data_IF_956235485185
#
_entry.id   IF_956235485185
#
_cell.length_a   1.000
_cell.length_b   1.000
_cell.length_c   1.000
_cell.angle_alpha   90.00
_cell.angle_beta   90.00
_cell.angle_gamma   90.00
#
_symmetry.space_group_name_H-M   'P 1'
#
loop_
_entity.id
_entity.type
_entity.pdbx_description
1 polymer ?
#
# COMPACT_ATOMS: atom_id res chain seq x y z
N UNK A 1 -11.05 -19.13 14.20
CA UNK A 1 -10.54 -18.08 15.20
C UNK A 1 -11.46 -18.29 16.66
N UNK A 2 -12.91 -18.03 16.27
CA UNK A 2 -13.74 -17.60 17.39
C UNK A 2 -13.48 -19.02 18.29
N UNK A 3 -13.55 -20.04 17.63
CA UNK A 3 -13.69 -21.70 18.92
C UNK A 3 -12.30 -21.68 18.89
N UNK A 4 -11.27 -20.87 18.72
CA UNK A 4 -10.23 -20.89 18.91
C UNK A 4 -9.83 -20.15 20.22
N UNK A 5 -10.75 -19.40 20.31
CA UNK A 5 -10.60 -18.62 21.83
C UNK A 5 -11.03 -18.62 22.79
N UNK A 6 -12.14 -19.85 22.31
CA UNK A 6 -12.90 -20.54 23.85
C UNK A 6 -12.03 -21.61 24.54
N UNK A 7 -10.50 -21.36 24.06
CA UNK A 7 -9.73 -22.90 24.38
C UNK A 7 -8.61 -22.10 25.05
N UNK A 8 -7.95 -21.30 24.51
CA UNK A 8 -7.03 -20.37 24.53
C UNK A 8 -6.85 -19.44 26.16
N UNK A 9 -5.79 -19.87 26.62
CA UNK A 9 -5.31 -19.52 28.32
C UNK A 9 -5.18 -18.27 28.17
N UNK A 10 -3.90 -17.58 27.49
CA UNK A 10 -4.08 -16.13 26.86
C UNK A 10 -5.43 -15.31 26.80
N UNK A 11 -6.05 -15.72 25.45
CA UNK A 11 -7.31 -15.00 25.49
C UNK A 11 -8.26 -15.04 26.60
N UNK A 12 -8.15 -16.22 27.83
CA UNK A 12 -9.04 -16.17 28.59
C UNK A 12 -8.61 -15.37 29.87
N UNK A 13 -6.87 -14.97 29.96
CA UNK A 13 -6.55 -13.65 30.92
C UNK A 13 -6.39 -12.50 30.97
N UNK A 14 -6.81 -12.19 29.01
CA UNK A 14 -7.00 -10.88 29.03
C UNK A 14 -7.86 -9.92 29.35
N UNK A 15 -9.44 -10.71 30.15
CA UNK A 15 -10.24 -9.51 30.33
C UNK A 15 -9.54 -8.98 31.95
N UNK A 16 -8.94 -10.21 32.54
CA UNK A 16 -8.75 -10.23 34.10
C UNK A 16 -7.20 -9.11 34.26
N UNK A 17 -6.68 -9.12 33.50
CA UNK A 17 -5.44 -8.36 32.86
C UNK A 17 -5.47 -6.90 33.25
N UNK A 18 -5.03 -5.74 33.39
CA UNK A 18 -4.96 -4.45 33.73
C UNK A 18 -4.56 -3.90 32.44
N UNK A 19 -4.85 -4.24 31.45
CA UNK A 19 -4.64 -3.70 29.95
C UNK A 19 -5.24 -2.56 30.01
N UNK A 20 -5.51 -1.36 29.25
CA UNK A 20 -5.78 -0.81 28.74
C UNK A 20 -7.27 -0.77 27.60
N UNK A 21 -7.17 -1.86 27.59
CA UNK A 21 -8.03 -2.94 26.59
C UNK A 21 -9.29 -2.53 27.01
N UNK A 22 -10.31 -2.88 25.85
CA UNK A 22 -11.64 -2.74 25.97
C UNK A 22 -12.08 -3.90 25.70
N UNK A 23 -12.35 -5.24 26.12
CA UNK A 23 -12.58 -6.11 25.43
C UNK A 23 -14.34 -6.64 25.34
N UNK A 24 -14.72 -6.45 23.88
CA UNK A 24 -16.26 -6.89 23.74
C UNK A 24 -16.22 -8.04 22.74
N UNK A 25 -17.88 -8.99 23.21
CA UNK A 25 -18.00 -9.99 21.64
C UNK A 25 -18.44 -9.67 20.64
N UNK A 26 -18.16 -9.93 19.17
CA UNK A 26 -18.64 -9.86 17.80
C UNK A 26 -19.18 -10.55 17.69
N UNK A 27 -20.53 -10.73 16.89
CA UNK A 27 -20.93 -11.82 16.25
C UNK A 27 -20.18 -11.98 14.81
N UNK A 28 -19.97 -13.26 14.36
CA UNK A 28 -19.33 -13.13 13.08
C UNK A 28 -19.83 -14.91 12.91
N UNK A 29 -20.48 -15.36 11.99
CA UNK A 29 -20.92 -16.46 11.38
C UNK A 29 -21.34 -17.50 12.75
N UNK A 30 -22.80 -17.11 13.43
CA UNK A 30 -23.03 -17.80 14.53
C UNK A 30 -22.09 -18.00 15.55
N UNK A 31 -21.08 -17.75 15.59
CA UNK A 31 -19.90 -17.29 16.65
C UNK A 31 -19.55 -16.09 17.31
N UNK A 32 -19.44 -16.27 18.46
CA UNK A 32 -18.79 -14.63 19.35
C UNK A 32 -17.32 -14.79 19.42
N UNK A 33 -16.55 -13.65 18.20
CA UNK A 33 -15.19 -13.25 18.77
C UNK A 33 -14.72 -12.16 19.64
N UNK A 34 -14.40 -12.06 20.58
CA UNK A 34 -13.76 -11.49 21.42
C UNK A 34 -12.89 -10.54 20.77
N UNK A 35 -12.90 -8.97 20.77
CA UNK A 35 -12.55 -8.21 19.97
C UNK A 35 -11.69 -6.86 21.10
N UNK A 36 -10.96 -6.48 21.07
CA UNK A 36 -10.65 -5.13 21.35
C UNK A 36 -11.34 -3.86 20.87
N UNK A 37 -11.81 -3.00 21.33
CA UNK A 37 -12.58 -1.72 20.67
C UNK A 37 -12.05 -0.61 21.13
N UNK A 38 -10.81 -0.56 22.01
CA UNK A 38 -10.15 0.36 22.81
C UNK A 38 -10.03 2.08 21.91
N UNK A 39 -9.55 1.45 20.33
CA UNK A 39 -8.83 2.02 19.36
C UNK A 39 -9.82 2.56 18.32
N UNK A 40 -11.08 2.57 18.46
CA UNK A 40 -12.58 2.71 18.00
C UNK A 40 -12.48 2.23 16.74
N UNK A 41 -11.66 0.56 16.68
CA UNK A 41 -12.17 -0.08 15.36
C UNK A 41 -11.76 -1.35 15.93
N UNK A 42 -12.60 -2.57 15.96
CA UNK A 42 -12.68 -4.14 16.75
C UNK A 42 -11.30 -4.49 16.42
N UNK A 43 -10.98 -5.19 17.04
CA UNK A 43 -9.30 -5.82 16.83
C UNK A 43 -9.07 -7.03 17.34
N UNK A 44 -9.81 -8.04 16.48
CA UNK A 44 -9.57 -9.55 17.39
C UNK A 44 -8.43 -9.93 18.28
N UNK A 45 -8.93 -10.32 19.32
CA UNK A 45 -7.76 -11.06 20.44
C UNK A 45 -7.26 -12.73 19.25
N UNK A 46 -6.28 -12.64 19.08
CA UNK A 46 -5.86 -13.64 18.19
C UNK A 46 -5.13 -14.59 19.48
N UNK A 47 -5.44 -15.48 19.32
CA UNK A 47 -5.18 -17.15 19.44
C UNK A 47 -3.80 -17.85 19.51
N UNK A 48 -3.03 -18.20 20.15
CA UNK A 48 -1.61 -18.14 19.64
C UNK A 48 -1.52 -19.00 18.66
N UNK A 49 -2.31 -20.09 18.22
CA UNK A 49 -2.38 -20.78 17.14
C UNK A 49 -2.53 -20.62 15.80
N UNK A 50 -2.63 -19.19 15.99
CA UNK A 50 -3.33 -17.80 14.62
C UNK A 50 -2.44 -17.07 14.55
N UNK A 51 -1.36 -17.12 15.43
CA UNK A 51 -0.69 -15.45 15.68
C UNK A 51 0.08 -15.55 14.31
N UNK A 52 0.65 -16.77 14.05
CA UNK A 52 2.08 -16.64 13.29
C UNK A 52 1.08 -16.45 12.18
N UNK A 53 -0.03 -16.93 11.66
CA UNK A 53 -0.71 -17.21 10.15
C UNK A 53 -1.07 -15.70 10.03
N UNK A 54 -1.70 -14.98 11.03
CA UNK A 54 -1.88 -13.74 10.98
C UNK A 54 -0.92 -12.98 10.81
N UNK A 55 0.60 -13.08 10.99
CA UNK A 55 1.38 -12.29 10.70
C UNK A 55 2.22 -12.59 9.59
N UNK A 56 1.59 -13.84 8.63
CA UNK A 56 2.26 -14.12 7.16
C UNK A 56 1.46 -13.43 6.49
N UNK A 57 0.16 -13.80 6.93
CA UNK A 57 -1.21 -13.01 5.84
C UNK A 57 -0.86 -11.53 5.09
N UNK A 58 -0.47 -11.07 6.76
CA UNK A 58 -0.05 -9.56 6.18
C UNK A 58 1.33 -8.96 5.75
N UNK A 59 2.34 -9.91 6.27
CA UNK A 59 4.25 -9.76 6.15
C UNK A 59 3.96 -10.23 4.51
N UNK A 60 3.68 -11.28 4.31
CA UNK A 60 4.03 -11.99 2.91
C UNK A 60 3.71 -11.43 1.87
N UNK A 61 2.29 -10.13 2.05
CA UNK A 61 2.10 -9.13 0.85
C UNK A 61 2.99 -8.70 0.12
N UNK A 62 3.81 -7.85 0.50
CA UNK A 62 5.37 -6.64 0.32
C UNK A 62 5.99 -6.76 1.03
N UNK A 63 6.29 -8.48 2.19
CA UNK A 63 7.45 -8.27 2.87
C UNK A 63 7.94 -6.25 3.98
N UNK A 64 6.77 -5.66 4.13
CA UNK A 64 7.29 -4.89 4.73
C UNK A 64 8.49 -4.47 5.95
N UNK A 65 8.82 -3.33 5.95
CA UNK A 65 9.97 -3.30 7.45
C UNK A 65 9.33 -3.46 8.06
N UNK A 66 10.38 -3.87 9.22
CA UNK A 66 9.67 -4.53 10.60
C UNK A 66 8.75 -3.31 11.48
N UNK A 67 9.17 -2.38 11.71
CA UNK A 67 8.14 -1.27 11.73
C UNK A 67 6.81 -1.25 11.25
N UNK A 68 6.78 -1.26 9.98
CA UNK A 68 5.09 -1.17 9.31
C UNK A 68 4.52 -2.36 9.60
N UNK A 69 5.54 -3.59 9.62
CA UNK A 69 4.36 -4.45 10.02
C UNK A 69 4.09 -4.89 11.11
N UNK A 70 4.98 -4.33 12.13
CA UNK A 70 4.31 -4.01 13.49
C UNK A 70 2.85 -3.08 13.61
N UNK A 71 2.90 -2.48 12.74
CA UNK A 71 2.01 -0.55 12.90
C UNK A 71 0.86 -1.94 12.05
N UNK A 72 0.90 -2.49 11.14
CA UNK A 72 0.10 -3.09 9.76
C UNK A 72 -0.76 -4.00 11.36
N UNK A 73 -0.08 -4.94 11.76
CA UNK A 73 -0.54 -6.25 12.86
C UNK A 73 -1.54 -5.47 13.65
N UNK A 74 -0.53 -4.50 14.63
CA UNK A 74 -1.63 -4.18 15.52
C UNK A 74 -2.00 -3.56 15.36
N UNK A 75 -2.69 -2.31 14.16
CA UNK A 75 -3.69 -1.87 13.69
C UNK A 75 -5.10 -2.37 13.75
N UNK A 76 -4.88 -4.12 13.41
CA UNK A 76 -5.62 -4.94 12.87
C UNK A 76 -6.34 -6.03 14.12
N UNK A 77 -5.13 -6.39 14.76
CA UNK A 77 -5.36 -7.32 15.44
C UNK A 77 -4.84 -6.88 17.22
N UNK A 78 -5.02 -7.49 18.08
CA UNK A 78 -4.42 -7.77 19.21
C UNK A 78 -3.99 -8.96 19.86
N UNK A 79 -2.46 -9.30 20.52
CA UNK A 79 -2.69 -10.31 21.50
C UNK A 79 -1.32 -10.16 22.22
N UNK A 80 -0.85 -10.80 23.31
CA UNK A 80 0.18 -10.64 24.88
C UNK A 80 1.80 -10.71 23.21
N UNK A 81 2.23 -9.37 23.84
CA UNK A 81 3.79 -8.87 23.40
C UNK A 81 3.80 -9.33 21.61
N UNK A 82 2.20 -8.81 21.02
CA UNK A 82 2.30 -9.21 19.92
C UNK A 82 3.61 -8.05 19.27
N UNK A 83 4.06 -6.79 19.64
CA UNK A 83 4.88 -5.98 18.68
C UNK A 83 6.25 -6.80 19.22
N UNK A 84 6.76 -7.32 19.91
CA UNK A 84 7.99 -8.35 20.13
C UNK A 84 7.68 -9.47 19.60
N UNK A 85 6.90 -10.39 19.83
CA UNK A 85 6.90 -11.33 18.38
C UNK A 85 6.66 -10.79 16.75
N UNK A 86 5.96 -10.18 16.53
CA UNK A 86 5.73 -9.69 15.56
C UNK A 86 7.17 -9.19 14.80
N UNK A 87 7.67 -8.12 15.59
CA UNK A 87 9.27 -7.72 15.73
C UNK A 87 9.91 -8.84 14.88
N UNK A 88 10.21 -9.94 15.93
CA UNK A 88 11.12 -11.11 15.94
C UNK A 88 11.07 -11.77 14.52
N UNK A 89 9.53 -12.04 14.11
CA UNK A 89 9.04 -12.69 12.99
C UNK A 89 9.83 -12.19 11.90
N UNK A 90 9.56 -10.95 11.22
CA UNK A 90 10.01 -10.14 10.53
C UNK A 90 11.42 -9.92 10.32
N UNK A 91 11.78 -9.93 11.33
CA UNK A 91 13.68 -10.05 11.96
C UNK A 91 14.38 -11.75 10.87
N UNK A 92 13.39 -12.65 11.02
CA UNK A 92 13.93 -13.78 11.07
C UNK A 92 13.34 -13.90 10.07
N UNK A 93 12.88 -13.44 8.88
CA UNK A 93 12.29 -13.59 7.96
C UNK A 93 13.34 -13.97 6.25
N UNK A 94 13.52 -15.18 6.18
CA UNK A 94 14.37 -15.22 5.16
C UNK A 94 14.22 -14.55 4.07
N UNK A 95 13.37 -14.38 3.50
CA UNK A 95 13.03 -14.06 2.34
C UNK A 95 13.50 -12.58 2.28
N UNK A 96 12.98 -12.04 3.72
CA UNK A 96 13.29 -10.44 4.17
C UNK A 96 14.99 -10.16 3.77
N UNK A 97 15.49 -11.28 4.36
CA UNK A 97 16.78 -11.22 4.65
C UNK A 97 17.42 -11.17 3.15
N UNK A 98 17.43 -11.79 2.53
CA UNK A 98 17.81 -12.59 1.07
C UNK A 98 18.15 -11.43 -0.07
N UNK A 99 16.59 -10.68 0.48
CA UNK A 99 16.38 -9.54 -0.74
C UNK A 99 16.58 -8.01 -0.32
N UNK A 100 17.39 -7.91 0.52
CA UNK A 100 17.59 -6.87 1.32
C UNK A 100 19.20 -6.21 0.86
N UNK A 101 18.89 -5.27 -0.14
CA UNK A 101 20.80 -4.80 -0.67
C UNK A 101 20.91 -3.63 0.17
N UNK A 102 22.01 -3.92 1.26
CA UNK A 102 22.50 -3.24 2.19
C UNK A 102 22.89 -1.86 1.20
N UNK A 103 22.10 -0.66 1.42
CA UNK A 103 22.56 0.26 0.61
C UNK A 103 22.20 1.54 1.66
N UNK A 104 22.91 2.30 2.13
CA UNK A 104 22.85 3.40 2.86
C UNK A 104 23.98 4.49 2.10
N UNK A 105 23.03 5.30 1.30
CA UNK A 105 22.42 6.53 0.85
C UNK A 105 21.57 7.74 1.46
N UNK A 106 22.29 8.24 2.74
CA UNK A 106 21.76 9.09 2.92
C UNK A 106 21.78 10.65 2.10
N UNK A 107 20.24 10.89 1.01
CA UNK A 107 20.48 12.15 0.74
C UNK A 107 19.36 12.99 1.49
N UNK A 108 20.22 14.30 1.33
CA UNK A 108 19.72 14.83 1.79
C UNK A 108 18.29 15.43 1.43
N UNK A 109 17.18 15.68 2.60
CA UNK A 109 16.13 15.61 2.62
C UNK A 109 15.81 17.44 1.88
N UNK A 110 15.58 17.30 0.96
CA UNK A 110 14.94 18.86 0.45
C UNK A 110 13.65 18.94 0.20
N UNK A 111 13.14 20.11 0.77
CA UNK A 111 11.58 20.18 0.57
C UNK A 111 11.10 21.30 -0.28
N UNK A 112 10.49 19.88 -1.10
CA UNK A 112 9.90 21.03 -2.56
C UNK A 112 8.05 20.54 -2.00
N UNK A 113 7.31 21.29 -2.12
CA UNK A 113 6.02 21.34 -1.83
C UNK A 113 5.13 20.13 -2.81
N UNK A 114 4.71 19.53 -2.09
CA UNK A 114 3.35 18.38 -2.25
C UNK A 114 2.57 18.93 -3.01
N UNK A 115 2.11 18.95 -4.30
CA UNK A 115 0.83 19.08 -4.72
C UNK A 115 -0.10 18.99 -3.71
N UNK A 116 -1.24 19.74 -3.98
CA UNK A 116 -2.25 20.41 -2.80
C UNK A 116 -3.38 19.04 -3.36
N UNK A 117 -3.88 18.55 -4.43
CA UNK A 117 -4.79 17.92 -5.03
C UNK A 117 -4.32 16.42 -5.18
N UNK A 118 -5.03 15.30 -5.56
CA UNK A 118 -4.41 14.20 -5.21
C UNK A 118 -4.82 13.90 -6.68
N UNK A 119 -3.67 12.96 -7.41
CA UNK A 119 -3.59 12.65 -8.84
C UNK A 119 -3.16 14.01 -9.56
N UNK A 120 -3.17 15.09 -9.40
CA UNK A 120 -3.14 16.04 -10.01
C UNK A 120 -1.68 16.00 -10.60
N UNK A 121 -0.41 15.53 -10.41
CA UNK A 121 0.92 14.89 -10.58
C UNK A 121 1.43 14.12 -10.55
N UNK A 122 1.30 13.40 -11.42
CA UNK A 122 2.03 11.96 -11.65
C UNK A 122 3.47 11.93 -11.94
N UNK A 123 3.87 11.00 -11.75
CA UNK A 123 5.70 10.25 -11.58
C UNK A 123 5.36 8.94 -12.70
N UNK A 124 5.95 8.84 -14.16
CA UNK A 124 5.98 8.17 -14.67
C UNK A 124 7.06 6.78 -15.63
N UNK A 125 7.64 5.91 -15.16
CA UNK A 125 8.74 5.66 -15.43
C UNK A 125 8.75 4.25 -15.87
N UNK A 126 9.37 3.60 -16.66
CA UNK A 126 9.94 1.93 -16.89
C UNK A 126 11.22 1.36 -16.29
N UNK A 127 10.74 0.18 -15.64
CA UNK A 127 11.59 -0.95 -15.43
C UNK A 127 11.66 -2.18 -16.20
N UNK A 128 13.18 -1.94 -16.54
CA UNK A 128 13.05 -2.83 -17.76
C UNK A 128 14.82 -3.39 -17.70
N UNK A 129 15.54 -4.39 -18.54
CA UNK A 129 14.36 -5.43 -18.94
C UNK A 129 14.16 -6.55 -17.16
N UNK A 130 13.03 -7.11 -16.90
CA UNK A 130 12.58 -7.96 -16.09
C UNK A 130 12.41 -9.15 -16.51
N UNK A 131 13.54 -10.65 -16.04
CA UNK A 131 12.44 -11.77 -16.53
C UNK A 131 11.24 -12.07 -17.15
N UNK A 132 11.21 -12.84 -18.01
CA UNK A 132 10.00 -13.05 -18.79
C UNK A 132 8.63 -13.47 -17.43
N UNK A 133 7.84 -13.12 -18.36
CA UNK A 133 6.78 -13.86 -16.63
C UNK A 133 5.06 -13.23 -17.68
N UNK A 134 4.24 -14.84 -17.90
CA UNK A 134 2.67 -14.27 -18.22
C UNK A 134 3.13 -13.38 -20.23
N UNK A 135 4.21 -13.79 -20.51
CA UNK A 135 4.04 -12.42 -21.92
C UNK A 135 4.50 -11.05 -21.30
N UNK A 136 5.10 -10.86 -20.78
CA UNK A 136 5.58 -9.37 -20.09
C UNK A 136 6.85 -9.33 -19.49
N UNK A 137 7.87 -8.71 -20.01
CA UNK A 137 9.13 -8.08 -19.88
C UNK A 137 9.16 -7.00 -19.12
N UNK A 138 8.68 -5.82 -19.03
CA UNK A 138 8.74 -4.70 -18.55
C UNK A 138 7.48 -3.81 -17.54
N UNK A 139 7.87 -3.39 -16.64
CA UNK A 139 6.60 -2.44 -16.14
C UNK A 139 6.99 -1.12 -16.27
N UNK A 140 5.48 -0.69 -16.69
CA UNK A 140 5.06 0.80 -16.53
C UNK A 140 4.64 1.24 -14.87
N UNK A 141 5.54 1.96 -14.32
CA UNK A 141 5.19 2.31 -12.73
C UNK A 141 4.62 4.08 -13.31
N UNK A 142 3.82 4.15 -12.64
CA UNK A 142 3.08 5.31 -12.24
C UNK A 142 2.77 5.55 -10.81
N UNK A 143 3.27 6.56 -10.28
CA UNK A 143 2.97 7.35 -8.76
C UNK A 143 2.18 8.76 -8.78
N UNK A 144 1.49 8.80 -8.10
CA UNK A 144 0.73 9.99 -7.31
C UNK A 144 1.83 10.71 -6.54
N UNK A 145 2.17 11.95 -6.86
CA UNK A 145 2.98 12.63 -5.94
C UNK A 145 2.35 12.74 -4.57
N UNK A 146 1.11 13.41 -4.14
CA UNK A 146 0.22 13.69 -3.39
C UNK A 146 0.06 12.87 -2.10
N UNK A 147 -0.81 10.98 -2.83
CA UNK A 147 -1.04 10.11 -1.98
C UNK A 147 0.14 9.15 -2.35
N UNK A 148 1.41 9.56 -3.40
CA UNK A 148 1.98 8.25 -3.09
C UNK A 148 1.63 7.16 -3.58
N UNK A 149 0.29 7.03 -4.12
CA UNK A 149 -0.07 5.86 -4.49
C UNK A 149 -0.06 5.49 -5.75
N UNK A 150 0.94 3.88 -5.73
CA UNK A 150 1.10 3.59 -6.57
C UNK A 150 0.48 2.68 -7.99
N UNK A 151 0.73 2.44 -9.20
CA UNK A 151 0.15 1.54 -9.87
C UNK A 151 1.41 1.03 -10.96
N UNK A 152 1.53 -0.24 -10.56
CA UNK A 152 2.88 -0.99 -12.08
C UNK A 152 1.73 -1.89 -12.76
N UNK A 153 2.18 -1.28 -14.11
CA UNK A 153 1.16 -1.68 -15.35
C UNK A 153 2.47 -2.57 -16.42
N UNK A 154 1.81 -4.29 -15.99
CA UNK A 154 2.80 -5.10 -17.08
C UNK A 154 2.78 -4.89 -18.59
N UNK A 155 4.13 -4.49 -19.25
CA UNK A 155 3.96 -4.72 -20.56
C UNK A 155 5.07 -5.76 -21.67
N UNK A 156 4.13 -5.93 -22.31
CA UNK A 156 5.21 -7.15 -23.61
C UNK A 156 6.18 -6.02 -24.46
N UNK A 157 6.08 -4.54 -24.63
CA UNK A 157 6.89 -4.26 -25.20
C UNK A 157 7.05 -2.44 -24.79
N UNK A 158 7.79 -1.60 -24.81
CA UNK A 158 7.49 -0.64 -24.48
C UNK A 158 7.66 0.94 -25.36
N UNK A 159 6.44 0.38 -26.13
CA UNK A 159 6.47 1.20 -27.32
C UNK A 159 5.79 2.50 -26.94
N UNK A 160 5.73 3.67 -27.53
CA UNK A 160 5.34 4.89 -27.34
C UNK A 160 3.54 4.68 -26.91
N UNK A 161 3.05 3.34 -28.00
CA UNK A 161 1.70 3.17 -27.99
C UNK A 161 0.82 2.81 -27.11
N UNK A 162 2.02 1.55 -26.29
CA UNK A 162 1.43 0.66 -25.37
C UNK A 162 1.93 1.53 -24.05
N UNK A 163 2.85 2.62 -24.12
CA UNK A 163 2.59 3.02 -22.89
C UNK A 163 1.63 4.42 -22.71
N UNK A 164 1.19 4.60 -23.55
CA UNK A 164 -0.33 5.50 -24.12
C UNK A 164 -1.53 4.84 -23.48
N UNK A 165 -1.47 3.66 -24.18
CA UNK A 165 -2.81 2.45 -23.72
C UNK A 165 -2.54 2.44 -22.11
N UNK A 166 -1.29 2.15 -21.97
CA UNK A 166 -1.41 1.66 -20.58
C UNK A 166 -1.49 2.62 -19.90
N UNK A 167 -1.37 3.99 -19.82
CA UNK A 167 -2.03 5.04 -18.94
C UNK A 167 -2.84 5.39 -18.86
N UNK A 168 -3.95 5.57 -20.45
CA UNK A 168 -4.91 6.06 -20.21
C UNK A 168 -6.47 4.68 -19.98
N UNK A 169 -5.72 3.31 -20.04
CA UNK A 169 -6.21 2.02 -18.88
C UNK A 169 -6.87 2.32 -17.80
N UNK A 170 -5.21 2.59 -17.14
CA UNK A 170 -4.95 2.18 -15.90
C UNK A 170 -4.92 3.06 -14.80
N UNK A 171 -4.84 4.66 -15.53
CA UNK A 171 -4.57 5.64 -14.68
C UNK A 171 -5.80 6.74 -15.11
N UNK A 172 -5.95 7.18 -15.75
CA UNK A 172 -7.02 8.21 -16.60
C UNK A 172 -8.35 7.72 -16.55
N UNK A 173 -8.94 6.29 -16.92
CA UNK A 173 -10.04 5.97 -16.57
C UNK A 173 -10.63 5.62 -15.30
N UNK A 174 -9.62 5.58 -14.29
CA UNK A 174 -10.06 5.19 -12.94
C UNK A 174 -9.69 6.36 -12.08
N UNK A 175 -9.22 7.52 -12.29
CA UNK A 175 -8.20 8.64 -11.62
C UNK A 175 -8.96 9.72 -12.13
N UNK A 176 -9.36 9.72 -13.41
CA UNK A 176 -9.23 10.80 -14.20
C UNK A 176 -7.81 11.67 -14.55
N UNK A 177 -7.94 12.60 -15.80
CA UNK A 177 -6.87 13.40 -16.46
C UNK A 177 -5.80 13.91 -15.32
N UNK A 178 -4.93 13.60 -14.92
CA UNK A 178 -3.78 14.55 -14.26
C UNK A 178 -3.71 16.14 -15.16
N UNK A 179 -3.27 17.11 -14.42
CA UNK A 179 -2.47 18.45 -14.33
C UNK A 179 -1.05 17.81 -15.79
N UNK A 180 -0.06 17.22 -14.38
CA UNK A 180 0.79 17.18 -14.75
C UNK A 180 1.97 15.99 -14.64
N UNK A 181 2.19 15.77 -15.64
CA UNK A 181 3.37 14.40 -15.73
C UNK A 181 4.32 14.33 -15.85
N UNK A 182 5.42 14.01 -14.51
CA UNK A 182 6.54 14.03 -15.08
C UNK A 182 7.11 12.61 -15.17
N UNK A 183 8.05 12.74 -16.07
CA UNK A 183 8.93 11.77 -16.61
C UNK A 183 10.00 11.55 -16.95
N UNK A 184 11.14 10.35 -17.61
CA UNK A 184 12.33 10.46 -17.59
C UNK A 184 12.54 10.81 -19.28
N UNK A 185 13.39 10.97 -19.70
CA UNK A 185 13.80 11.14 -21.22
C UNK A 185 13.82 10.30 -22.08
N UNK A 186 13.54 9.38 -21.73
CA UNK A 186 13.11 8.03 -22.61
C UNK A 186 12.91 8.58 -24.16
N UNK A 187 12.74 7.37 -25.06
CA UNK A 187 12.43 7.73 -26.53
C UNK A 187 10.89 7.72 -26.24
N UNK A 188 9.95 6.78 -25.79
CA UNK A 188 8.46 6.93 -25.65
C UNK A 188 7.78 7.82 -25.11
N UNK A 189 8.54 8.55 -24.67
CA UNK A 189 8.06 9.93 -23.60
C UNK A 189 8.33 11.19 -23.89
N UNK A 190 9.42 11.05 -24.71
CA UNK A 190 9.83 12.10 -25.82
C UNK A 190 9.09 12.06 -26.93
N UNK A 191 8.50 10.85 -27.97
CA UNK A 191 8.05 10.98 -28.77
C UNK A 191 6.82 12.07 -29.04
N UNK A 192 6.91 12.16 -30.53
CA UNK A 192 5.47 13.38 -30.88
C UNK A 192 3.91 12.69 -30.20
N UNK A 193 3.83 11.44 -30.77
CA UNK A 193 2.86 10.91 -30.59
C UNK A 193 2.15 11.13 -29.12
N UNK A 194 3.59 10.57 -27.86
CA UNK A 194 3.02 11.24 -26.12
C UNK A 194 2.79 12.64 -26.08
N UNK A 195 3.19 13.15 -26.90
CA UNK A 195 3.26 14.97 -26.65
C UNK A 195 1.87 15.16 -27.09
N UNK A 196 1.58 14.93 -28.59
CA UNK A 196 0.02 14.99 -28.96
C UNK A 196 -0.98 14.37 -28.03
N UNK A 197 -0.86 13.14 -27.50
CA UNK A 197 -2.02 12.55 -26.47
C UNK A 197 -2.17 13.48 -25.61
N UNK A 198 -0.95 13.95 -24.89
CA UNK A 198 -0.82 14.88 -23.44
C UNK A 198 -1.26 16.16 -23.72
N UNK A 199 -1.12 16.57 -25.14
CA UNK A 199 -1.77 18.02 -25.37
C UNK A 199 -3.13 18.01 -25.88
N UNK A 200 -3.68 16.81 -26.03
CA UNK A 200 -5.09 16.93 -26.42
C UNK A 200 -5.84 16.42 -24.95
N UNK A 201 -5.27 16.23 -24.09
CA UNK A 201 -5.59 15.41 -23.01
C UNK A 201 -5.61 16.79 -21.74
N UNK A 202 -4.64 17.85 -22.49
CA UNK A 202 -4.51 19.10 -21.48
C UNK A 202 -3.23 18.61 -20.37
N UNK A 203 -2.53 17.52 -20.65
CA UNK A 203 -1.50 17.40 -19.54
C UNK A 203 -0.15 18.33 -20.35
N UNK A 204 0.29 18.46 -18.92
CA UNK A 204 1.83 19.45 -19.02
C UNK A 204 2.96 18.11 -18.55
N UNK A 205 3.67 18.18 -19.66
CA UNK A 205 5.26 17.02 -19.52
C UNK A 205 5.64 17.90 -18.53
N UNK A 206 6.47 17.15 -17.59
CA UNK A 206 7.95 17.47 -17.16
C UNK A 206 8.73 16.31 -17.39
N UNK A 207 9.89 16.94 -18.30
CA UNK A 207 11.17 15.95 -18.21
C UNK A 207 11.82 16.20 -17.24
N UNK A 208 12.35 15.09 -16.23
CA UNK A 208 13.25 15.17 -15.45
C UNK A 208 14.52 15.62 -15.99
N UNK A 209 15.37 16.57 -15.46
CA UNK A 209 16.65 17.06 -15.30
C UNK A 209 17.62 16.06 -14.55
N UNK A 210 19.04 15.64 -15.13
CA UNK A 210 19.77 15.44 -13.82
C UNK A 210 19.64 16.18 -12.10
N UNK A 211 19.23 17.02 -12.41
CA UNK A 211 18.90 18.35 -11.35
C UNK A 211 17.37 18.19 -10.45
N UNK A 212 16.40 16.90 -10.77
CA UNK A 212 15.62 17.44 -10.13
C UNK A 212 15.87 16.04 -9.19
N UNK A 213 16.17 15.50 -7.74
CA UNK A 213 16.61 14.80 -6.89
C UNK A 213 15.88 13.94 -6.28
N UNK A 214 14.34 15.07 -6.17
CA UNK A 214 13.34 14.29 -4.86
C UNK A 214 12.37 13.58 -5.87
N UNK A 215 12.27 14.13 -6.82
CA UNK A 215 11.16 13.46 -8.32
C UNK A 215 12.18 11.99 -8.17
N UNK A 216 13.24 11.59 -9.01
CA UNK A 216 14.01 10.50 -8.83
C UNK A 216 13.82 10.03 -7.96
N UNK A 217 14.29 10.57 -6.63
CA UNK A 217 13.88 10.01 -5.35
C UNK A 217 12.99 9.38 -5.05
N UNK A 218 11.77 9.56 -5.26
CA UNK A 218 10.60 9.00 -4.89
C UNK A 218 10.47 7.78 -5.64
N UNK A 219 10.54 7.96 -7.32
CA UNK A 219 10.53 7.02 -7.78
C UNK A 219 11.31 5.87 -7.65
N UNK A 220 12.53 6.07 -7.89
CA UNK A 220 13.82 5.41 -7.25
C UNK A 220 13.83 4.39 -5.99
N UNK A 221 13.10 4.98 -4.64
CA UNK A 221 12.57 4.71 -3.56
C UNK A 221 11.48 3.53 -3.96
N UNK A 222 10.53 4.07 -4.53
CA UNK A 222 9.56 3.09 -4.91
C UNK A 222 9.88 1.93 -5.83
N UNK A 223 10.66 1.95 -6.70
CA UNK A 223 11.66 0.87 -7.57
C UNK A 223 12.19 -0.35 -6.51
N UNK A 224 12.98 0.38 -5.80
CA UNK A 224 13.57 -0.39 -5.08
C UNK A 224 12.88 -1.20 -3.78
N UNK A 225 11.79 -0.61 -3.60
CA UNK A 225 10.73 -0.94 -2.49
C UNK A 225 10.02 -2.44 -3.35
N UNK A 226 9.63 -1.79 -4.64
CA UNK A 226 8.54 -2.94 -5.60
C UNK A 226 9.77 -4.28 -5.73
N UNK A 227 10.84 -3.72 -6.34
CA UNK A 227 11.74 -5.11 -6.75
C UNK A 227 11.88 -6.07 -5.35
N UNK A 228 12.15 -5.16 -3.86
CA UNK A 228 12.32 -5.70 -2.84
C UNK A 228 11.28 -7.14 -2.62
N UNK A 229 10.28 -6.31 -2.76
CA UNK A 229 8.60 -7.11 -2.57
C UNK A 229 8.81 -8.11 -3.54
N UNK A 230 8.74 -7.86 -4.47
CA UNK A 230 8.45 -8.97 -5.47
C UNK A 230 9.50 -10.02 -5.43
N UNK A 231 11.14 -9.63 -4.94
CA UNK A 231 12.14 -11.10 -4.72
C UNK A 231 11.69 -11.41 -3.60
N UNK A 232 11.32 -10.91 -2.54
CA UNK A 232 10.97 -12.09 -1.26
C UNK A 232 9.61 -12.63 -1.71
N UNK A 233 8.78 -12.13 -2.26
CA UNK A 233 7.62 -12.76 -2.46
C UNK A 233 7.35 -14.20 -3.42
N UNK A 234 8.48 -13.83 -4.54
CA UNK A 234 8.37 -14.70 -5.75
C UNK A 234 8.74 -16.38 -5.19
N UNK A 235 7.73 -17.32 -5.80
CA UNK A 235 8.39 -18.48 -5.31
C UNK A 235 8.71 -19.04 -6.84
N UNK A 236 8.74 -18.28 -7.71
CA UNK A 236 8.84 -18.65 -8.99
C UNK A 236 9.58 -17.57 -10.32
N UNK A 237 9.47 -17.77 -11.49
CA UNK A 237 9.81 -16.87 -12.59
C UNK A 237 8.71 -15.74 -12.44
N UNK A 238 7.07 -16.16 -12.16
CA UNK A 238 6.06 -15.36 -12.37
C UNK A 238 5.46 -14.56 -11.78
N UNK A 239 6.53 -13.12 -11.68
CA UNK A 239 6.47 -12.36 -11.16
C UNK A 239 5.48 -11.20 -11.63
N UNK A 240 4.34 -11.35 -12.45
CA UNK A 240 3.27 -10.84 -12.59
C UNK A 240 2.34 -11.37 -12.00
N UNK A 241 1.93 -12.50 -11.61
CA UNK A 241 1.10 -13.06 -11.12
C UNK A 241 0.98 -12.56 -9.54
N UNK A 242 2.26 -12.89 -8.66
CA UNK A 242 2.13 -11.34 -7.33
C UNK A 242 2.23 -10.38 -7.37
N UNK A 243 2.58 -9.51 -8.62
CA UNK A 243 2.44 -8.00 -9.02
C UNK A 243 0.86 -7.34 -8.09
N UNK A 244 -0.08 -7.98 -8.10
CA UNK A 244 -1.21 -7.85 -7.58
C UNK A 244 -1.11 -7.44 -6.05
N UNK A 245 -0.54 -8.56 -5.28
CA UNK A 245 -0.78 -8.40 -4.04
C UNK A 245 0.28 -7.84 -4.04
N UNK A 246 1.65 -7.41 -4.32
CA UNK A 246 2.86 -6.58 -4.03
C UNK A 246 2.00 -5.47 -3.69
N UNK A 247 1.17 -4.91 -5.03
CA UNK A 247 0.74 -3.47 -4.66
C UNK A 247 -0.11 -3.32 -3.82
N UNK A 248 -1.06 -4.15 -3.57
CA UNK A 248 -1.86 -4.38 -2.21
C UNK A 248 -0.95 -4.12 -0.72
N UNK A 249 -0.64 -4.68 -0.77
CA UNK A 249 1.06 -4.72 0.25
C UNK A 249 1.51 -3.28 0.75
N UNK A 250 1.73 -2.67 -0.57
CA UNK A 250 2.42 -1.36 -0.55
C UNK A 250 1.74 -0.61 -0.83
N UNK A 251 0.39 -0.49 -1.02
CA UNK A 251 -0.88 0.58 -0.91
C UNK A 251 -1.06 0.64 0.75
N UNK A 252 -1.20 -0.43 1.03
CA UNK A 252 -1.58 -0.08 2.67
C UNK A 252 -0.20 -0.40 3.77
N UNK A 253 0.69 -0.60 3.13
CA UNK A 253 1.69 -0.27 4.42
C UNK A 253 1.63 0.92 4.63
N UNK A 254 1.79 1.58 6.13
CA UNK A 254 2.06 2.75 6.34
C UNK A 254 3.98 3.42 6.32
N UNK A 255 3.58 5.04 5.35
CA UNK A 255 4.82 5.39 5.02
C UNK A 255 5.44 6.06 6.71
N UNK A 256 6.85 6.16 6.94
CA UNK A 256 7.24 6.58 8.14
C UNK A 256 7.18 8.09 7.95
N UNK A 257 7.27 8.44 7.00
CA UNK A 257 7.10 10.07 6.94
C UNK A 257 5.67 10.74 6.87
N UNK A 258 4.53 9.84 6.49
CA UNK A 258 3.16 10.61 5.79
C UNK A 258 2.75 9.82 7.56
N UNK A 259 2.67 9.23 8.23
CA UNK A 259 2.32 8.30 9.14
C UNK A 259 1.12 7.63 8.98
N UNK A 260 0.35 7.40 7.29
CA UNK A 260 -0.42 6.87 7.17
C UNK A 260 -0.03 6.22 5.88
N UNK A 261 -0.78 5.59 4.82
CA UNK A 261 -0.90 4.48 3.90
C UNK A 261 -1.57 5.11 2.75
N UNK A 262 -0.73 4.91 1.63
CA UNK A 262 -1.39 5.97 0.52
C UNK A 262 -2.87 4.96 0.44
N UNK A 263 -3.17 4.12 0.50
CA UNK A 263 -4.67 3.53 0.59
C UNK A 263 -5.55 4.44 1.43
N UNK A 264 -5.10 4.83 2.96
CA UNK A 264 -5.82 5.94 3.34
C UNK A 264 -5.70 6.86 2.51
N UNK A 265 -4.99 7.70 2.01
CA UNK A 265 -4.70 8.96 1.59
C UNK A 265 -5.74 9.46 0.29
N UNK A 266 -6.11 8.08 -0.67
CA UNK A 266 -6.65 7.86 -1.43
C UNK A 266 -8.63 7.39 -1.02
N UNK A 267 -8.42 6.58 -0.19
CA UNK A 267 -9.86 6.00 -0.29
C UNK A 267 -10.44 6.59 0.64
N UNK A 268 -9.59 7.53 2.05
CA UNK A 268 -10.49 8.30 3.15
C UNK A 268 -10.31 6.81 4.26
N UNK A 269 -10.08 5.82 3.90
CA UNK A 269 -10.09 4.41 4.88
C UNK A 269 -9.12 3.64 4.27
N UNK A 270 -8.65 2.52 5.62
CA UNK A 270 -7.97 1.39 5.09
C UNK A 270 -8.55 0.56 4.16
N UNK A 271 -7.96 0.21 3.06
CA UNK A 271 -8.42 -1.61 2.48
C UNK A 271 -7.99 -2.61 3.63
N UNK A 272 -9.22 -3.41 3.20
CA UNK A 272 -9.09 -4.98 3.49
C UNK A 272 -7.66 -5.65 3.19
N UNK A 273 -7.27 -6.39 4.36
CA UNK A 273 -6.16 -7.53 3.88
C UNK A 273 -6.64 -8.63 3.94
N UNK A 274 -5.76 -9.46 3.59
CA UNK A 274 -6.04 -11.12 3.66
C UNK A 274 -6.01 -11.40 5.38
N UNK A 275 -6.94 -12.30 5.46
CA UNK A 275 -7.03 -12.56 7.44
C UNK A 275 -7.52 -11.45 8.07
N UNK A 276 -8.58 -10.26 7.66
CA UNK A 276 -9.15 -9.36 8.22
C UNK A 276 -10.17 -10.01 8.37
N UNK A 277 -11.29 -10.08 9.05
CA UNK A 277 -12.64 -10.65 9.50
C UNK A 277 -13.88 -9.68 10.00
N UNK A 278 -13.39 -8.54 10.67
CA UNK A 278 -14.04 -7.49 11.14
C UNK A 278 -13.80 -6.62 10.20
N UNK A 279 -15.73 -6.28 9.68
CA UNK A 279 -15.66 -4.74 9.09
C UNK A 279 -15.07 -3.35 10.03
N UNK A 280 -14.80 -2.51 10.19
CA UNK A 280 -14.72 -1.64 10.90
C UNK A 280 -16.21 -0.99 10.84
N UNK A 281 -16.98 -0.75 11.97
CA UNK A 281 -17.90 -0.33 12.11
C UNK A 281 -18.21 0.79 11.44
N UNK A 282 -19.14 0.82 10.43
CA UNK A 282 -19.90 1.78 9.64
C UNK A 282 -19.16 3.34 10.55
N UNK A 283 -18.68 4.22 10.21
CA UNK A 283 -18.92 5.86 10.90
C UNK A 283 -20.28 6.28 9.85
N UNK A 284 -20.93 6.62 10.33
CA UNK A 284 -22.50 6.85 9.29
C UNK A 284 -22.22 7.86 8.65
N UNK A 285 -22.20 7.20 7.51
CA UNK A 285 -21.95 8.33 5.85
C UNK A 285 -23.27 9.59 6.45
N UNK A 286 -24.26 9.64 6.94
CA UNK A 286 -24.93 10.81 6.54
C UNK A 286 -25.57 11.59 7.44
N UNK A 287 -24.37 11.69 8.44
CA UNK A 287 -24.41 12.76 9.12
C UNK A 287 -24.27 14.35 8.59
N UNK A 288 -23.63 14.62 7.37
CA UNK A 288 -22.98 15.82 7.03
C UNK A 288 -24.31 16.39 6.30
N UNK A 289 -25.44 16.07 5.93
CA UNK A 289 -26.40 16.31 4.83
C UNK A 289 -27.88 16.84 5.52
N UNK A 290 -27.35 17.25 6.89
CA UNK A 290 -29.07 17.60 7.51
C UNK A 290 -28.57 18.80 8.05
N UNK A 291 -27.91 19.71 7.86
CA UNK A 291 -27.30 21.10 8.62
C UNK A 291 -27.35 22.45 7.89
N UNK A 292 -28.01 22.09 6.23
CA UNK A 292 -28.09 23.21 6.06
C UNK A 292 -29.33 23.90 5.06
N UNK A 293 -30.45 23.00 5.75
CA UNK A 293 -31.78 24.40 5.70
C UNK A 293 -32.57 24.29 6.76
N UNK A 294 -32.46 24.86 7.70
CA UNK A 294 -33.30 25.72 8.20
C UNK A 294 -33.12 26.79 8.83
N UNK A 295 -32.76 27.98 7.97
CA UNK A 295 -33.16 29.45 8.63
C UNK A 295 -33.32 30.06 7.72
N UNK A 296 -34.47 30.81 7.22
CA UNK A 296 -34.95 31.79 6.25
C UNK A 296 -36.65 31.94 6.79
N UNK A 297 -36.98 32.43 7.85
CA UNK A 297 -37.69 32.52 7.92
C UNK A 297 -38.25 33.98 8.80
#
# INVERSE_FOLDING_TARGET
MAKAQKEDKDVKAFPTAITGLRIMPFPINNSLLLCDVSTGQPRPLVPQSFQRHVFEAIHNLAHPGRKATVKLVSQRFVWHGLKKQVNQWAKECLACQQSKIQSHVHSQVVNIPVPAKRFSHLHIDLVSPLPPSEGFSHLMTIIDRTTRWPEAIPLNNTSTTDCARALIRHWISRFGVPLDITSDRESQFTSTLWNEISQQLGVQIHRTTAYHPQSNGLIERFHRTLKAALKARLQGPNWADELPWVLLGLRTAPKEDLGTSAAELVYGTPLSVPGEFIDPTPKPWFTLFFFCTASSS
#
